data_IF_661400032844
#
_entry.id   IF_661400032844
#
_cell.length_a   1.000
_cell.length_b   1.000
_cell.length_c   1.000
_cell.angle_alpha   90.00
_cell.angle_beta   90.00
_cell.angle_gamma   90.00
#
_symmetry.space_group_name_H-M   'P 1'
#
loop_
_entity.id
_entity.type
_entity.pdbx_description
1 polymer ?
#
# COMPACT_ATOMS: atom_id res chain seq x y z
N UNK A 1 -20.96 -3.36 -7.39
CA UNK A 1 -19.56 -3.86 -7.65
C UNK A 1 -19.05 -3.92 -9.20
N UNK A 2 -18.32 -2.95 -9.77
CA UNK A 2 -17.95 -3.85 -10.91
C UNK A 2 -16.52 -3.35 -11.21
N UNK A 3 -15.82 -4.28 -12.02
CA UNK A 3 -14.23 -4.62 -11.35
C UNK A 3 -13.71 -4.60 -12.88
N UNK A 4 -12.76 -3.47 -13.45
CA UNK A 4 -12.08 -3.33 -14.38
C UNK A 4 -10.61 -3.69 -14.34
N UNK A 5 -9.70 -4.64 -15.03
CA UNK A 5 -8.69 -4.80 -14.66
C UNK A 5 -7.27 -3.78 -15.35
N UNK A 6 -6.98 -2.95 -14.55
CA UNK A 6 -5.84 -1.65 -15.03
C UNK A 6 -4.54 -2.24 -15.63
N UNK A 7 -4.07 -3.53 -15.51
CA UNK A 7 -3.33 -4.64 -16.73
C UNK A 7 -3.81 -5.84 -16.54
N UNK A 8 -2.90 -6.54 -17.58
CA UNK A 8 -2.99 -7.43 -17.58
C UNK A 8 -2.56 -8.64 -16.50
N UNK A 9 -1.82 -8.28 -15.34
CA UNK A 9 -1.01 -8.81 -14.63
C UNK A 9 -0.99 -8.19 -13.03
N UNK A 10 -1.79 -7.01 -12.99
CA UNK A 10 -1.66 -6.43 -11.63
C UNK A 10 -2.42 -5.25 -11.51
N UNK A 11 -3.46 -4.88 -10.63
CA UNK A 11 -4.04 -3.99 -10.43
C UNK A 11 -5.71 -3.94 -10.67
N UNK A 12 -6.73 -3.84 -10.21
CA UNK A 12 -7.82 -3.36 -10.84
C UNK A 12 -8.63 -2.26 -10.07
N UNK A 13 -9.85 -1.54 -10.88
CA UNK A 13 -10.68 -0.58 -10.42
C UNK A 13 -11.92 -0.98 -9.88
N UNK A 14 -12.23 -0.58 -8.81
CA UNK A 14 -14.03 -1.66 -8.27
C UNK A 14 -14.94 -0.34 -8.09
N UNK A 15 -15.77 -0.48 -8.86
CA UNK A 15 -16.83 0.65 -8.76
C UNK A 15 -17.99 0.23 -8.41
N UNK A 16 -18.75 1.28 -7.93
CA UNK A 16 -20.21 0.66 -7.28
C UNK A 16 -19.93 0.06 -5.38
N UNK A 17 -18.66 0.51 -5.04
CA UNK A 17 -19.30 0.54 -3.51
C UNK A 17 -18.56 1.90 -3.05
N UNK A 18 -19.12 1.55 -1.65
CA UNK A 18 -19.22 2.95 -0.69
C UNK A 18 -18.56 2.32 0.53
N UNK A 19 -16.94 2.83 0.62
CA UNK A 19 -16.22 2.07 1.87
C UNK A 19 -16.63 2.46 3.37
N UNK A 20 -17.47 3.59 3.63
CA UNK A 20 -18.13 4.15 4.40
C UNK A 20 -19.22 3.05 4.97
N UNK A 21 -19.68 2.09 4.24
CA UNK A 21 -20.85 1.00 4.60
C UNK A 21 -20.82 -0.15 4.23
N UNK A 22 -19.32 -0.48 3.52
CA UNK A 22 -19.11 -1.89 2.80
C UNK A 22 -19.49 -2.81 3.91
N UNK A 23 -20.21 -4.03 3.46
CA UNK A 23 -21.03 -5.20 3.62
C UNK A 23 -19.52 -6.30 3.67
N UNK A 24 -19.55 -7.20 5.00
CA UNK A 24 -18.47 -7.93 5.60
C UNK A 24 -18.77 -9.27 3.88
N UNK A 25 -19.41 -9.57 2.99
CA UNK A 25 -19.42 -10.20 2.10
C UNK A 25 -18.46 -9.42 1.29
N UNK A 26 -18.81 -8.12 1.06
CA UNK A 26 -18.08 -7.20 -0.40
C UNK A 26 -16.71 -7.11 0.30
N UNK A 27 -16.20 -7.03 1.69
CA UNK A 27 -14.73 -7.12 1.86
C UNK A 27 -14.05 -8.19 1.90
N UNK A 28 -14.72 -9.73 1.96
CA UNK A 28 -13.94 -11.05 1.31
C UNK A 28 -14.34 -11.06 0.20
N UNK A 29 -14.98 -10.43 -1.14
CA UNK A 29 -14.87 -9.95 -2.42
C UNK A 29 -13.62 -9.37 -2.60
N UNK A 30 -13.39 -8.00 -1.99
CA UNK A 30 -12.03 -7.41 -2.42
C UNK A 30 -11.05 -7.93 -1.94
N UNK A 31 -11.21 -8.26 -0.73
CA UNK A 31 -9.78 -9.38 -0.45
C UNK A 31 -9.40 -10.40 -1.31
N UNK A 32 -10.16 -10.71 -1.73
CA UNK A 32 -9.92 -12.04 -3.27
C UNK A 32 -9.62 -11.36 -4.42
N UNK A 33 -9.90 -10.41 -4.57
CA UNK A 33 -9.45 -9.61 -5.77
C UNK A 33 -8.00 -9.06 -5.07
N UNK A 34 -8.13 -8.16 -4.13
CA UNK A 34 -6.60 -8.30 -4.01
C UNK A 34 -5.60 -9.12 -3.97
N UNK A 35 -5.82 -10.30 -3.41
CA UNK A 35 -5.02 -11.59 -3.62
C UNK A 35 -5.02 -12.00 -4.75
N UNK A 36 -5.36 -11.60 -5.87
CA UNK A 36 -5.50 -11.59 -7.30
C UNK A 36 -4.67 -11.27 -7.80
N UNK A 37 -5.15 -9.71 -7.75
CA UNK A 37 -4.36 -8.67 -8.52
C UNK A 37 -3.78 -7.19 -8.08
N UNK A 38 -3.07 -7.61 -6.70
CA UNK A 38 -2.14 -7.24 -6.02
C UNK A 38 -2.40 -6.07 -5.94
N UNK A 39 -3.31 -4.70 -6.40
CA UNK A 39 -3.33 -3.90 -5.79
C UNK A 39 -4.90 -3.74 -6.21
N UNK A 40 -5.97 -2.98 -5.51
CA UNK A 40 -7.03 -2.12 -5.87
C UNK A 40 -7.19 -0.54 -5.96
N UNK A 41 -7.84 -0.27 -6.92
CA UNK A 41 -8.34 1.13 -7.00
C UNK A 41 -9.69 1.47 -6.58
N UNK A 42 -10.19 2.19 -5.44
CA UNK A 42 -11.28 2.10 -5.40
C UNK A 42 -11.82 4.31 -5.71
N UNK A 43 -12.79 4.07 -6.95
CA UNK A 43 -12.85 5.30 -6.87
C UNK A 43 -13.97 6.19 -6.13
N UNK A 44 -14.23 7.68 -6.46
CA UNK A 44 -15.37 8.38 -5.63
C UNK A 44 -15.79 8.23 -4.37
N UNK A 45 -14.29 7.81 -3.52
CA UNK A 45 -14.64 8.01 -1.99
C UNK A 45 -14.69 9.32 -1.43
N UNK A 46 -15.53 9.48 -0.35
CA UNK A 46 -15.73 10.57 0.38
C UNK A 46 -15.35 9.88 2.05
N UNK A 47 -14.06 10.03 1.95
CA UNK A 47 -14.05 9.21 3.93
C UNK A 47 -13.31 10.59 4.64
N UNK A 48 -13.70 10.37 5.85
CA UNK A 48 -13.06 10.93 7.08
C UNK A 48 -12.23 10.31 7.57
N UNK A 49 -11.29 10.47 8.17
CA UNK A 49 -10.16 9.65 8.99
C UNK A 49 -10.84 8.52 9.55
N UNK A 50 -11.87 8.72 10.62
CA UNK A 50 -12.85 7.90 11.18
C UNK A 50 -13.05 6.63 10.45
N UNK A 51 -13.97 7.07 9.18
CA UNK A 51 -14.50 6.18 8.00
C UNK A 51 -13.51 5.29 7.18
N UNK A 52 -12.31 6.09 6.85
CA UNK A 52 -11.17 4.78 6.58
C UNK A 52 -10.62 4.16 7.58
N UNK A 53 -10.51 4.51 8.54
CA UNK A 53 -9.88 3.43 9.77
C UNK A 53 -10.87 2.68 9.95
N UNK A 54 -12.34 2.48 10.10
CA UNK A 54 -13.17 1.59 9.93
C UNK A 54 -13.59 0.26 8.69
N UNK A 55 -12.92 1.14 7.62
CA UNK A 55 -13.17 0.46 6.05
C UNK A 55 -11.92 -0.45 6.55
N UNK A 56 -10.67 0.19 7.06
CA UNK A 56 -9.26 -0.92 7.29
C UNK A 56 -9.42 -1.85 8.22
N UNK A 57 -10.36 -1.48 9.30
CA UNK A 57 -10.35 -2.42 10.44
C UNK A 57 -11.21 -3.96 10.31
N UNK A 58 -11.76 -3.48 9.14
CA UNK A 58 -12.49 -4.66 8.42
C UNK A 58 -11.64 -5.69 7.37
N UNK A 59 -10.38 -5.32 7.26
CA UNK A 59 -9.13 -5.92 6.57
C UNK A 59 -8.29 -6.62 7.96
N UNK A 60 -8.20 -6.03 9.28
CA UNK A 60 -7.01 -6.61 10.04
C UNK A 60 -6.74 -5.53 10.89
N UNK A 61 -6.11 -6.11 12.09
CA UNK A 61 -5.55 -4.63 13.05
C UNK A 61 -4.19 -4.30 12.33
N UNK A 62 -4.74 -2.55 12.73
CA UNK A 62 -3.89 -1.76 12.37
C UNK A 62 -2.41 -1.72 12.63
N UNK A 63 -1.18 -1.71 11.94
CA UNK A 63 0.08 -1.90 12.13
C UNK A 63 0.44 0.14 12.13
N UNK A 64 0.68 0.69 13.11
CA UNK A 64 0.50 2.24 13.39
C UNK A 64 1.92 2.32 12.53
N UNK A 65 2.25 3.31 11.80
CA UNK A 65 3.39 3.51 11.22
C UNK A 65 3.77 5.04 11.95
N UNK A 66 5.57 4.44 12.36
CA UNK A 66 6.61 5.06 13.56
C UNK A 66 7.07 5.83 12.97
N UNK A 67 7.04 6.46 11.69
CA UNK A 67 7.82 7.05 10.95
C UNK A 67 6.99 8.47 10.55
N UNK A 68 6.27 8.55 10.26
CA UNK A 68 5.06 9.26 9.32
C UNK A 68 4.51 9.84 10.91
N UNK A 69 4.13 11.12 10.23
CA UNK A 69 3.26 12.53 10.81
C UNK A 69 1.41 11.63 11.12
N UNK A 70 1.29 11.46 12.56
CA UNK A 70 -0.12 10.56 12.80
C UNK A 70 -1.18 12.00 12.34
N UNK A 71 -2.49 11.58 11.84
CA UNK A 71 -3.47 12.62 11.56
C UNK A 71 -4.06 12.66 12.94
N UNK A 72 -4.37 14.18 12.97
CA UNK A 72 -4.68 14.88 14.32
C UNK A 72 -6.06 14.03 14.82
N UNK A 73 -6.16 13.44 15.87
CA UNK A 73 -7.35 12.95 16.81
C UNK A 73 -7.35 11.44 16.65
N UNK A 74 -6.80 11.24 15.15
CA UNK A 74 -6.46 10.20 14.58
C UNK A 74 -5.11 9.47 14.62
N UNK A 75 -4.46 8.82 15.42
CA UNK A 75 -3.16 8.72 15.46
C UNK A 75 -2.91 7.08 14.71
N UNK A 76 -3.81 6.40 14.15
CA UNK A 76 -4.14 5.52 13.92
C UNK A 76 -3.49 5.82 11.84
N UNK A 77 -4.26 6.74 11.73
CA UNK A 77 -3.73 7.23 10.45
C UNK A 77 -3.05 8.05 9.84
N UNK A 78 -1.80 7.58 9.33
CA UNK A 78 -0.55 8.82 9.10
C UNK A 78 -0.57 9.47 7.69
N UNK A 79 -0.21 10.22 8.00
CA UNK A 79 -0.20 11.95 6.92
C UNK A 79 1.28 11.56 5.75
N UNK A 80 0.67 10.98 4.33
CA UNK A 80 1.50 11.50 3.65
C UNK A 80 1.54 12.12 2.68
N UNK A 81 2.67 13.61 3.50
CA UNK A 81 1.99 14.91 3.23
C UNK A 81 3.74 15.34 2.28
N UNK A 82 3.53 16.14 1.35
CA UNK A 82 4.38 16.83 0.62
C UNK A 82 4.28 18.11 0.23
N UNK A 83 5.27 18.74 1.03
CA UNK A 83 4.80 20.77 0.70
C UNK A 83 5.82 20.53 -0.74
N UNK A 84 5.91 21.62 -1.22
CA UNK A 84 5.83 22.43 -2.81
C UNK A 84 7.26 22.40 -2.25
N UNK A 85 7.83 23.11 -1.30
CA UNK A 85 9.73 23.33 -1.50
C UNK A 85 10.43 22.31 -1.24
N UNK A 86 9.66 21.07 -0.87
CA UNK A 86 9.97 19.89 -0.49
C UNK A 86 10.96 19.19 -1.90
N UNK A 87 12.42 18.91 -1.84
CA UNK A 87 13.15 18.39 -2.96
C UNK A 87 12.81 16.64 -3.10
N UNK A 88 12.77 16.14 -1.68
CA UNK A 88 12.67 14.85 -1.76
C UNK A 88 11.85 14.24 -1.81
N UNK A 89 11.33 13.19 -2.30
CA UNK A 89 9.72 12.44 -2.40
C UNK A 89 9.69 11.39 -1.14
N UNK A 90 8.75 11.16 -0.96
CA UNK A 90 8.46 9.67 0.02
C UNK A 90 8.28 8.61 -0.80
N UNK A 91 8.95 7.70 -0.61
CA UNK A 91 8.62 6.63 -1.25
C UNK A 91 9.28 6.37 -2.61
N UNK A 92 10.52 7.10 -2.86
CA UNK A 92 10.77 7.32 -4.60
C UNK A 92 11.60 6.41 -5.01
N UNK A 93 11.87 5.32 -4.11
CA UNK A 93 12.82 3.71 -4.75
C UNK A 93 11.00 2.92 -4.76
N UNK A 94 11.88 1.95 -5.38
CA UNK A 94 10.72 0.73 -5.42
C UNK A 94 11.35 0.10 -4.00
N UNK A 95 9.77 -0.28 -3.24
CA UNK A 95 10.13 -1.24 -1.84
C UNK A 95 9.11 -1.71 -2.16
N UNK A 96 8.36 -2.73 -0.92
CA UNK A 96 7.52 -2.68 0.07
C UNK A 96 7.72 -2.58 1.46
N UNK A 97 6.22 -1.88 1.56
CA UNK A 97 6.68 -1.34 3.07
C UNK A 97 6.62 -2.34 4.21
N UNK A 98 7.04 -1.82 5.44
CA UNK A 98 7.58 -2.81 6.73
C UNK A 98 7.75 -4.19 6.63
N UNK A 99 8.92 -4.32 5.10
CA UNK A 99 9.50 -5.64 5.22
C UNK A 99 10.54 -5.90 5.80
N UNK A 100 10.95 -4.67 7.02
CA UNK A 100 11.90 -5.10 7.97
C UNK A 100 11.61 -5.49 9.58
N UNK A 101 10.14 -5.66 9.56
CA UNK A 101 9.14 -6.31 10.98
C UNK A 101 9.34 -7.64 10.58
N UNK A 102 9.45 -7.76 11.62
CA UNK A 102 9.19 -9.97 12.18
C UNK A 102 7.99 -10.03 11.22
N UNK A 103 6.91 -9.39 11.52
CA UNK A 103 5.36 -9.75 10.95
C UNK A 103 4.68 -8.65 9.99
N UNK A 104 5.49 -8.49 8.69
CA UNK A 104 5.32 -7.46 7.91
C UNK A 104 3.94 -6.69 7.60
N UNK A 105 3.18 -5.69 7.57
CA UNK A 105 2.00 -5.36 7.25
C UNK A 105 1.31 -6.06 6.35
N UNK A 106 0.14 -6.76 6.15
CA UNK A 106 -0.76 -7.34 4.92
C UNK A 106 -0.56 -6.11 3.66
N UNK A 107 -0.38 -5.13 3.42
CA UNK A 107 -0.83 -4.03 2.80
C UNK A 107 -1.08 -3.15 3.49
N UNK A 108 -1.28 -1.79 2.86
CA UNK A 108 -1.07 -0.16 2.85
C UNK A 108 -2.94 -0.01 2.35
N UNK A 109 -3.58 0.75 2.68
CA UNK A 109 -4.83 1.54 1.95
C UNK A 109 -3.95 3.50 2.58
N UNK A 110 -4.08 3.63 0.90
CA UNK A 110 -3.81 4.97 0.81
C UNK A 110 -5.18 5.79 0.40
N UNK A 111 -5.65 7.31 0.95
CA UNK A 111 -6.41 7.88 0.82
C UNK A 111 -6.16 9.07 -0.06
N UNK A 112 -6.78 9.39 -1.47
CA UNK A 112 -6.30 10.77 -2.28
C UNK A 112 -6.89 11.86 -1.39
N UNK A 113 -6.26 12.52 -0.70
CA UNK A 113 -7.42 14.14 0.04
C UNK A 113 -6.71 14.98 -0.91
N UNK A 114 -5.18 15.59 -1.48
CA UNK A 114 -4.92 16.63 -2.22
C UNK A 114 -4.00 15.87 -3.17
N UNK A 115 -4.34 15.94 -4.81
CA UNK A 115 -3.52 15.92 -5.58
C UNK A 115 -2.95 16.43 -6.91
N UNK A 116 -1.62 16.75 -7.03
CA UNK A 116 -1.53 17.41 -8.49
C UNK A 116 -1.69 17.61 -9.45
N UNK A 117 -2.32 18.59 -10.26
CA UNK A 117 -2.90 18.60 -11.54
C UNK A 117 -2.02 17.51 -12.22
N UNK A 118 -0.82 17.42 -12.27
CA UNK A 118 -0.11 16.73 -13.01
C UNK A 118 1.29 15.99 -12.43
N UNK A 119 1.70 14.38 -12.64
CA UNK A 119 2.63 13.95 -11.83
C UNK A 119 1.97 13.64 -10.56
N UNK A 120 2.68 12.66 -9.32
CA UNK A 120 2.70 11.86 -8.47
C UNK A 120 1.77 10.80 -8.35
N UNK A 121 1.79 10.38 -9.45
CA UNK A 121 1.61 8.84 -9.70
C UNK A 121 2.58 7.99 -8.82
N UNK A 122 1.28 7.08 -8.49
CA UNK A 122 1.96 5.63 -7.85
C UNK A 122 2.38 4.25 -8.93
N UNK A 123 3.68 3.74 -8.85
CA UNK A 123 3.61 2.95 -9.95
C UNK A 123 3.78 1.27 -8.56
N UNK A 124 3.29 0.41 -9.76
CA UNK A 124 3.37 -1.01 -8.58
C UNK A 124 3.68 -2.10 -9.50
N UNK A 125 4.00 -3.04 -8.78
CA UNK A 125 5.06 -3.69 -9.57
C UNK A 125 4.63 -5.56 -8.98
N UNK A 126 4.57 -6.30 -9.65
CA UNK A 126 4.05 -7.77 -8.94
C UNK A 126 5.56 -8.65 -8.94
N UNK A 127 5.37 -8.57 -7.60
CA UNK A 127 6.97 -9.66 -7.60
C UNK A 127 5.85 -11.42 -7.61
N UNK A 128 5.08 -11.78 -7.88
CA UNK A 128 4.70 -12.75 -8.07
C UNK A 128 4.89 -13.13 -9.60
N UNK A 129 4.46 -12.40 -10.27
CA UNK A 129 4.99 -11.96 -12.19
C UNK A 129 6.27 -12.22 -12.22
N UNK A 130 7.19 -11.37 -11.38
CA UNK A 130 8.59 -10.94 -11.42
C UNK A 130 9.12 -12.61 -11.35
N UNK A 131 8.74 -13.21 -10.24
CA UNK A 131 9.22 -14.16 -10.22
C UNK A 131 8.98 -15.89 -11.10
N UNK A 132 7.71 -15.55 -11.40
CA UNK A 132 6.98 -16.53 -12.18
C UNK A 132 7.91 -16.46 -13.52
N UNK A 133 8.34 -15.43 -14.01
CA UNK A 133 8.74 -14.99 -14.97
C UNK A 133 10.81 -15.15 -15.29
N UNK A 134 11.20 -15.91 -14.03
CA UNK A 134 12.04 -16.27 -13.79
C UNK A 134 12.71 -17.58 -14.86
N UNK A 135 14.23 -17.45 -15.06
CA UNK A 135 14.47 -18.95 -15.60
C UNK A 135 14.56 -19.92 -14.24
N UNK A 136 14.01 -21.06 -14.88
CA UNK A 136 14.21 -22.51 -13.93
C UNK A 136 14.94 -22.50 -13.00
N UNK A 137 16.45 -22.54 -13.16
CA UNK A 137 17.75 -22.67 -12.80
C UNK A 137 17.66 -21.65 -11.79
N UNK A 138 17.25 -20.27 -12.55
CA UNK A 138 17.36 -19.14 -10.97
C UNK A 138 16.18 -19.26 -9.84
N UNK A 139 15.09 -19.81 -10.27
CA UNK A 139 14.08 -20.03 -8.88
C UNK A 139 14.69 -21.08 -8.16
N UNK A 140 15.16 -22.10 -8.40
CA UNK A 140 15.64 -23.02 -8.04
C UNK A 140 16.63 -22.54 -7.04
N UNK A 141 17.45 -21.66 -8.02
CA UNK A 141 19.02 -20.83 -6.67
C UNK A 141 18.57 -19.86 -5.74
N UNK A 142 17.55 -18.99 -6.05
CA UNK A 142 16.84 -18.07 -5.43
C UNK A 142 15.75 -18.69 -4.08
N UNK A 143 15.15 -19.76 -4.99
CA UNK A 143 14.26 -20.82 -3.51
C UNK A 143 14.65 -20.92 -2.02
N UNK A 144 15.91 -21.20 -1.49
CA UNK A 144 16.43 -21.53 -0.52
C UNK A 144 17.68 -19.87 0.10
N UNK A 145 17.10 -19.03 -0.24
CA UNK A 145 17.54 -17.75 -0.12
C UNK A 145 17.52 -17.04 1.15
N UNK A 146 17.68 -16.53 1.73
CA UNK A 146 17.38 -15.52 2.90
C UNK A 146 18.16 -14.47 2.76
N UNK A 147 16.91 -13.09 2.75
CA UNK A 147 17.57 -11.51 2.63
C UNK A 147 17.31 -10.90 3.98
N UNK A 148 18.22 -10.21 4.57
CA UNK A 148 17.84 -9.14 5.70
C UNK A 148 17.23 -7.93 5.19
N UNK A 149 16.56 -7.54 5.67
CA UNK A 149 15.68 -5.98 5.60
C UNK A 149 15.79 -4.99 6.67
N UNK A 150 16.39 -4.24 6.29
CA UNK A 150 16.81 -3.05 7.48
C UNK A 150 15.48 -1.87 7.46
N UNK A 151 15.36 -1.19 8.03
CA UNK A 151 15.05 0.37 8.18
C UNK A 151 15.89 1.00 8.13
N UNK A 152 17.16 0.52 8.68
CA UNK A 152 18.63 1.37 8.95
C UNK A 152 18.99 2.16 7.47
N UNK A 153 18.73 1.94 6.49
CA UNK A 153 19.22 2.58 5.32
C UNK A 153 18.47 3.79 4.85
N UNK A 154 16.98 4.21 5.32
CA UNK A 154 15.88 4.69 4.63
C UNK A 154 15.78 5.58 5.99
N UNK A 155 15.36 5.25 7.32
CA UNK A 155 15.34 5.71 8.78
C UNK A 155 16.18 5.97 9.52
N UNK A 156 17.54 5.36 9.31
CA UNK A 156 18.57 5.05 10.34
C UNK A 156 19.71 6.22 10.14
N UNK A 157 19.50 7.39 9.58
CA UNK A 157 20.15 8.40 9.56
C UNK A 157 19.70 9.29 11.10
N UNK A 158 20.98 9.23 12.14
CA UNK A 158 20.72 10.23 12.76
C UNK A 158 20.76 11.50 12.66
N UNK A 159 19.48 12.05 12.50
CA UNK A 159 19.75 13.67 12.10
C UNK A 159 21.08 14.78 13.20
N UNK A 160 21.72 14.27 12.83
CA UNK A 160 22.73 15.38 13.78
C UNK A 160 22.65 16.68 13.26
N UNK A 161 22.17 17.51 14.10
CA UNK A 161 21.96 18.83 14.49
C UNK A 161 20.95 19.51 15.68
#
# INVERSE_FOLDING_TARGET
MNVTHISEILGAEVEGIDCRDVSDDDVVVLQTLLWDRGMLSIPDQDLTPDSQLAFAEKWGAINVNRFFTPVAENPQVAEVLKDPDQELNIGGGWHTDHSYDEIPAMGSMLYALEIPETGGDTLFASTYAAYSNLSEGFRQALASMHAVHSSRHVFGYERDA
#
